data_IF_363498488397
#
_entry.id   IF_363498488397
#
_cell.length_a   1.000
_cell.length_b   1.000
_cell.length_c   1.000
_cell.angle_alpha   90.00
_cell.angle_beta   90.00
_cell.angle_gamma   90.00
#
_symmetry.space_group_name_H-M   'P 1'
#
loop_
_entity.id
_entity.type
_entity.pdbx_description
1 polymer ?
#
# COMPACT_ATOMS: atom_id res chain seq x y z
N UNK A 1 -18.57 -18.54 -5.85
CA UNK A 1 -18.52 -17.40 -5.16
C UNK A 1 -16.54 -16.95 -4.82
N UNK A 2 -16.43 -15.48 -5.61
CA UNK A 2 -15.01 -15.76 -5.43
C UNK A 2 -14.74 -15.13 -3.42
N UNK A 3 -14.18 -16.33 -3.22
CA UNK A 3 -13.24 -15.73 -1.27
C UNK A 3 -12.56 -15.11 -1.79
N UNK A 4 -12.45 -14.17 -0.55
CA UNK A 4 -10.84 -13.40 -0.16
C UNK A 4 -10.56 -13.45 1.00
N UNK A 5 -9.00 -13.50 0.89
CA UNK A 5 -8.16 -13.58 1.92
C UNK A 5 -7.64 -12.52 2.44
N UNK A 6 -7.99 -11.45 3.75
CA UNK A 6 -7.78 -10.32 4.28
C UNK A 6 -6.66 -10.29 4.56
N UNK A 7 -5.45 -9.49 3.83
CA UNK A 7 -4.12 -9.79 4.45
C UNK A 7 -4.19 -8.91 5.57
N UNK A 8 -4.58 -7.19 5.31
CA UNK A 8 -4.71 -6.29 6.23
C UNK A 8 -5.34 -5.06 6.23
N UNK A 9 -5.91 -4.66 6.98
CA UNK A 9 -6.90 -3.56 6.98
C UNK A 9 -6.52 -2.24 8.17
N UNK A 10 -7.10 -0.97 7.32
CA UNK A 10 -7.48 0.19 8.74
C UNK A 10 -7.89 0.94 7.82
N UNK A 11 -8.15 2.13 8.82
CA UNK A 11 -9.42 3.17 8.35
C UNK A 11 -9.52 3.59 7.54
N UNK A 12 -8.26 3.68 6.44
CA UNK A 12 -8.51 3.85 4.96
C UNK A 12 -8.62 3.31 4.02
N UNK A 13 -8.15 1.66 4.17
CA UNK A 13 -8.20 0.79 3.11
C UNK A 13 -8.28 -0.34 3.70
N UNK A 14 -7.87 -1.54 3.08
CA UNK A 14 -7.90 -3.05 2.36
C UNK A 14 -6.75 -3.49 1.85
N UNK A 15 -6.06 -4.42 1.98
CA UNK A 15 -5.58 -5.61 1.32
C UNK A 15 -5.95 -6.78 1.62
N UNK A 16 -5.91 -7.54 0.10
CA UNK A 16 -6.40 -9.19 0.27
C UNK A 16 -6.02 -10.04 -0.87
N UNK A 17 -5.92 -11.19 -0.78
CA UNK A 17 -6.09 -11.74 -1.55
C UNK A 17 -6.84 -12.32 -2.63
N UNK A 18 -7.04 -12.62 -3.61
CA UNK A 18 -8.57 -13.61 -4.50
C UNK A 18 -7.94 -15.19 -4.59
N UNK A 19 -9.14 -15.29 -3.35
CA UNK A 19 -9.03 -16.85 -3.51
C UNK A 19 -9.51 -17.16 -4.72
N UNK A 20 -9.19 -18.39 -5.26
CA UNK A 20 -10.04 -19.69 -6.42
C UNK A 20 -10.55 -20.73 -5.55
N UNK A 21 -11.41 -21.27 -6.00
CA UNK A 21 -12.07 -22.58 -5.13
C UNK A 21 -10.68 -23.80 -5.23
N UNK A 22 -9.20 -23.68 -5.46
CA UNK A 22 -9.13 -24.70 -4.88
C UNK A 22 -7.83 -24.05 -4.78
N UNK A 23 -7.07 -22.59 -5.02
CA UNK A 23 -6.03 -22.30 -4.51
C UNK A 23 -5.97 -20.49 -4.24
N UNK A 24 -5.16 -20.11 -3.21
CA UNK A 24 -4.94 -18.90 -2.89
C UNK A 24 -4.11 -18.07 -4.08
N UNK A 25 -4.37 -17.03 -4.83
CA UNK A 25 -3.92 -16.56 -5.92
C UNK A 25 -2.70 -15.39 -4.89
N UNK A 26 -0.89 -15.94 -4.42
CA UNK A 26 -0.41 -14.86 -3.93
C UNK A 26 0.51 -14.37 -4.20
N UNK A 27 0.70 -14.52 -5.95
CA UNK A 27 1.36 -13.60 -6.71
C UNK A 27 0.81 -12.40 -6.85
N UNK A 28 -0.32 -11.80 -6.82
CA UNK A 28 -1.01 -10.64 -6.53
C UNK A 28 -1.58 -9.83 -5.53
N UNK A 29 -1.60 -9.25 -4.88
CA UNK A 29 -2.27 -8.55 -3.82
C UNK A 29 -2.92 -7.62 -4.13
N UNK A 30 -4.73 -6.92 -3.83
CA UNK A 30 -5.22 -6.83 -4.30
C UNK A 30 -5.63 -5.18 -3.07
N UNK A 31 -4.65 -4.00 -3.65
CA UNK A 31 -4.97 -3.01 -2.27
C UNK A 31 -6.40 -2.03 -2.81
N UNK A 32 -6.82 -1.74 -2.15
CA UNK A 32 -8.05 -0.92 -2.12
C UNK A 32 -8.24 -0.32 -1.22
N UNK A 33 -8.27 1.27 -1.44
CA UNK A 33 -8.34 2.60 -0.70
C UNK A 33 -8.68 3.93 -1.56
N UNK A 34 -9.78 4.42 -0.71
CA UNK A 34 -10.81 5.86 -1.48
C UNK A 34 -11.12 5.73 -2.78
N UNK A 35 -11.97 4.27 -2.64
CA UNK A 35 -12.84 3.61 -3.44
C UNK A 35 -12.19 3.07 -4.84
N UNK A 36 -10.94 3.35 -5.12
CA UNK A 36 -9.75 2.60 -5.88
C UNK A 36 -9.10 1.06 -5.48
N UNK A 37 -9.07 0.22 -6.71
CA UNK A 37 -8.07 -0.73 -6.45
C UNK A 37 -7.16 -1.26 -7.03
N UNK A 38 -5.98 -1.42 -6.79
CA UNK A 38 -4.95 -1.72 -7.21
C UNK A 38 -4.13 -3.43 -7.24
N UNK A 39 -3.54 -3.69 -8.35
CA UNK A 39 -3.56 -5.40 -8.60
C UNK A 39 -2.22 -4.76 -8.38
N UNK A 40 -1.01 -5.08 -7.14
CA UNK A 40 -0.23 -4.96 -7.53
C UNK A 40 1.38 -6.79 -6.76
N UNK A 41 1.70 -6.88 -7.27
CA UNK A 41 2.82 -7.63 -6.80
C UNK A 41 3.45 -7.22 -5.49
N UNK A 42 4.26 -8.35 -4.90
CA UNK A 42 4.90 -7.84 -3.67
C UNK A 42 6.18 -6.90 -4.08
N UNK A 43 6.42 -7.27 -5.16
CA UNK A 43 7.66 -6.03 -5.73
C UNK A 43 6.93 -4.79 -6.10
N UNK A 44 6.06 -4.60 -6.79
CA UNK A 44 5.19 -3.31 -6.46
C UNK A 44 4.62 -2.38 -6.01
N UNK A 45 4.33 -3.57 -4.80
CA UNK A 45 4.07 -3.31 -3.52
C UNK A 45 5.30 -2.49 -2.83
N UNK A 46 6.28 -3.31 -2.69
CA UNK A 46 7.72 -2.62 -2.15
C UNK A 46 7.72 -1.12 -2.76
N UNK A 47 8.03 -1.41 -4.22
CA UNK A 47 8.29 0.35 -5.05
C UNK A 47 7.60 1.16 -4.69
N UNK A 48 5.93 1.04 -3.92
CA UNK A 48 4.80 1.61 -3.76
C UNK A 48 5.16 2.35 -2.83
N UNK A 49 5.57 1.44 -1.15
CA UNK A 49 6.03 1.74 -0.08
C UNK A 49 7.34 3.05 -0.11
N UNK A 50 8.20 2.18 -1.74
CA UNK A 50 9.56 3.35 -1.46
C UNK A 50 9.23 4.80 -2.11
N UNK A 51 8.27 4.95 -2.96
CA UNK A 51 7.76 5.79 -3.83
C UNK A 51 6.66 6.74 -2.84
N UNK A 52 5.90 6.27 -1.61
CA UNK A 52 5.51 6.91 -0.63
C UNK A 52 6.62 7.64 0.96
N UNK A 53 7.25 7.17 0.90
CA UNK A 53 8.59 7.16 1.74
C UNK A 53 9.39 8.35 1.26
N UNK A 54 9.83 8.49 -0.57
CA UNK A 54 10.63 9.27 -0.96
C UNK A 54 9.48 10.77 -1.32
N UNK A 55 8.06 10.69 -1.25
CA UNK A 55 7.17 11.80 -1.28
C UNK A 55 6.85 12.70 -0.11
N UNK A 56 7.35 11.48 0.88
CA UNK A 56 7.20 12.32 2.44
C UNK A 56 8.28 12.84 2.34
N UNK A 57 9.79 12.42 2.47
CA UNK A 57 10.71 13.25 2.54
C UNK A 57 11.09 14.28 2.03
N UNK A 58 10.47 14.68 0.55
CA UNK A 58 10.27 15.94 -0.65
C UNK A 58 9.08 16.71 -0.16
N UNK A 59 8.25 16.36 0.82
CA UNK A 59 7.07 17.07 1.55
C UNK A 59 7.61 17.62 2.71
N UNK A 60 8.58 17.31 3.42
CA UNK A 60 9.07 17.55 4.26
C UNK A 60 9.84 18.43 4.40
N UNK A 61 10.16 19.16 3.10
CA UNK A 61 11.14 20.06 3.45
C UNK A 61 10.93 21.77 3.09
N UNK A 62 10.06 22.01 4.09
CA UNK A 62 9.40 23.38 4.45
C UNK A 62 9.26 23.13 5.74
N UNK A 63 10.18 23.75 6.88
CA UNK A 63 10.02 24.20 8.20
C UNK A 63 9.66 25.27 8.03
N UNK A 64 9.74 26.29 7.15
CA UNK A 64 9.25 27.85 7.26
C UNK A 64 8.45 27.96 5.86
N UNK A 65 7.59 27.14 5.68
CA UNK A 65 6.65 27.01 4.79
C UNK A 65 4.97 27.95 5.58
N UNK A 66 4.83 29.22 5.47
CA UNK A 66 3.47 29.67 5.93
C UNK A 66 2.36 28.70 5.63
N UNK A 67 2.39 28.28 4.53
CA UNK A 67 1.63 27.07 3.85
C UNK A 67 1.12 25.83 4.08
N UNK A 68 2.45 25.40 5.23
CA UNK A 68 1.99 23.87 6.14
C UNK A 68 1.08 23.46 6.14
N UNK A 69 0.10 24.67 6.71
CA UNK A 69 -1.59 24.04 6.81
C UNK A 69 -2.31 23.62 5.98
N UNK A 70 -1.90 24.51 4.68
CA UNK A 70 -3.18 24.37 3.83
C UNK A 70 -2.84 23.90 2.50
N UNK A 71 -1.65 23.00 2.34
CA UNK A 71 -1.17 22.09 1.08
C UNK A 71 -1.98 21.20 0.93
N UNK A 72 -3.47 21.63 0.11
CA UNK A 72 -4.44 20.69 0.53
C UNK A 72 -4.73 19.13 -0.10
N UNK A 73 -3.79 19.13 -1.24
CA UNK A 73 -2.93 17.78 -1.81
C UNK A 73 -2.22 17.83 -2.88
N UNK A 74 -1.11 16.38 -2.78
CA UNK A 74 -0.11 16.62 -3.78
C UNK A 74 -0.16 15.17 -4.13
N UNK A 75 0.65 15.02 -5.65
CA UNK A 75 0.65 13.91 -6.28
C UNK A 75 1.46 12.68 -5.74
N UNK A 76 0.80 11.68 -5.75
CA UNK A 76 1.85 10.20 -4.91
C UNK A 76 1.97 9.80 -6.24
N UNK A 77 3.02 9.45 -6.92
CA UNK A 77 3.54 8.64 -8.26
C UNK A 77 3.18 7.36 -7.44
N UNK A 78 2.16 6.25 -8.72
CA UNK A 78 2.29 5.15 -8.15
C UNK A 78 3.15 3.95 -9.11
N UNK A 79 3.12 2.82 -8.93
CA UNK A 79 4.02 2.02 -9.27
C UNK A 79 3.41 1.82 -10.70
N UNK A 80 2.02 1.84 -11.11
CA UNK A 80 1.37 2.45 -12.12
C UNK A 80 1.58 3.44 -12.93
N UNK A 81 2.73 3.91 -13.97
CA UNK A 81 3.34 4.92 -14.72
C UNK A 81 2.02 5.49 -15.27
N UNK A 82 0.89 5.29 -15.29
CA UNK A 82 -0.38 5.79 -15.92
C UNK A 82 -1.39 6.72 -14.98
N UNK A 83 -0.93 6.25 -13.59
CA UNK A 83 -1.80 6.34 -12.48
C UNK A 83 -0.81 7.49 -11.35
N UNK A 84 -1.77 8.40 -11.05
CA UNK A 84 -1.36 9.23 -10.14
C UNK A 84 -2.51 10.09 -8.75
N UNK A 85 -2.15 9.98 -7.49
CA UNK A 85 -3.02 9.78 -7.01
C UNK A 85 -3.20 11.21 -6.35
N UNK A 86 -3.83 12.07 -6.12
CA UNK A 86 -4.39 13.41 -5.49
C UNK A 86 -4.46 13.35 -3.75
N UNK A 87 -3.23 13.17 -3.17
CA UNK A 87 -3.15 12.60 -1.77
C UNK A 87 -2.71 14.07 -0.69
N UNK A 88 -3.58 14.06 0.35
CA UNK A 88 -3.28 14.81 1.33
C UNK A 88 -2.06 14.18 2.38
N UNK A 89 -1.13 14.97 3.16
CA UNK A 89 -0.04 14.30 4.21
C UNK A 89 -0.99 13.39 5.50
N UNK A 90 -1.98 13.37 5.89
CA UNK A 90 -2.74 12.53 6.42
C UNK A 90 -3.13 11.11 5.93
N UNK A 91 -3.23 11.39 4.57
CA UNK A 91 -3.59 10.32 3.60
C UNK A 91 -2.67 9.78 3.50
N UNK A 92 -1.71 10.01 3.05
CA UNK A 92 -0.35 9.90 2.61
C UNK A 92 0.17 8.51 3.90
N UNK A 93 0.12 9.28 4.91
CA UNK A 93 0.86 8.06 6.08
C UNK A 93 -0.28 6.80 6.30
N UNK A 94 -1.78 7.31 5.90
CA UNK A 94 -2.51 6.14 6.31
C UNK A 94 -2.45 5.40 5.02
N UNK A 95 -2.19 5.42 4.06
CA UNK A 95 -1.28 4.76 2.86
C UNK A 95 -0.22 3.74 3.55
N UNK A 96 0.68 4.88 3.69
CA UNK A 96 1.92 4.05 4.04
C UNK A 96 2.03 2.58 5.42
N UNK A 97 0.98 3.45 5.77
CA UNK A 97 0.20 2.13 7.34
C UNK A 97 -0.42 0.86 6.19
N UNK A 98 -1.06 1.29 5.69
CA UNK A 98 -1.51 0.07 4.79
C UNK A 98 -0.85 -0.35 4.28
N UNK A 99 0.05 -0.20 3.38
CA UNK A 99 1.23 -0.77 2.75
C UNK A 99 2.16 -1.69 3.36
N UNK A 100 2.83 -0.89 4.36
CA UNK A 100 3.54 -1.70 5.68
C UNK A 100 3.37 -2.31 6.10
N UNK A 101 1.63 -2.28 6.45
CA UNK A 101 1.41 -3.62 7.79
C UNK A 101 0.77 -4.48 6.42
N UNK A 102 0.32 -4.47 5.39
CA UNK A 102 0.04 -5.50 4.31
C UNK A 102 1.44 -6.67 4.14
N UNK A 103 2.77 -5.49 3.59
CA UNK A 103 4.18 -6.37 3.30
C UNK A 103 4.62 -7.58 4.48
N UNK A 104 4.02 -6.51 5.95
CA UNK A 104 4.67 -7.12 6.94
C UNK A 104 4.25 -8.58 7.02
N UNK A 105 2.70 -8.77 6.99
CA UNK A 105 1.99 -9.74 7.08
C UNK A 105 2.20 -10.67 6.12
N UNK A 106 2.70 -10.03 4.90
CA UNK A 106 3.14 -11.17 3.79
C UNK A 106 4.16 -11.97 4.00
N UNK A 107 5.09 -10.96 4.75
CA UNK A 107 6.53 -11.32 5.11
C UNK A 107 6.28 -12.25 6.29
N UNK A 108 5.85 -12.13 7.40
CA UNK A 108 5.24 -13.44 8.31
C UNK A 108 4.71 -14.42 8.30
N UNK A 109 3.97 -13.99 6.90
CA UNK A 109 3.42 -15.78 6.64
C UNK A 109 4.10 -16.34 5.75
N UNK A 110 4.69 -15.39 5.09
CA UNK A 110 6.32 -16.27 4.57
C UNK A 110 6.93 -16.91 5.52
N UNK A 111 7.28 -16.39 6.48
CA UNK A 111 8.20 -16.66 7.59
C UNK A 111 7.92 -18.10 8.38
N UNK A 112 6.47 -17.86 9.03
CA UNK A 112 5.81 -18.87 9.20
C UNK A 112 5.47 -19.98 8.53
N UNK A 113 4.59 -19.77 7.48
CA UNK A 113 4.41 -20.92 6.57
C UNK A 113 5.53 -21.14 5.61
N UNK A 114 6.61 -20.68 5.27
CA UNK A 114 7.51 -20.63 4.01
C UNK A 114 8.77 -21.92 4.33
N UNK A 115 9.28 -22.19 3.43
CA UNK A 115 10.46 -23.44 3.89
C UNK A 115 11.50 -23.55 4.39
N UNK A 116 11.39 -22.66 5.93
CA UNK A 116 12.26 -22.74 6.75
C UNK A 116 11.89 -23.77 7.76
N UNK A 117 11.15 -24.92 7.65
CA UNK A 117 10.92 -25.83 8.70
C UNK A 117 12.04 -26.99 8.36
N UNK A 118 13.29 -26.63 8.47
CA UNK A 118 14.17 -27.66 8.25
C UNK A 118 14.15 -28.08 9.26
#
# INVERSE_FOLDING_TARGET
MREIEQIYHNNFGMAFYWKTEKETILDKVQLVFKETGFYFTVQELNQFCSLIEDSILDNTCCEACELKHSCHKFLLKTPCSQIDLAVSMTELKSIKDLVEGSLFRIDLDEYVYGVGLN
#
